data_IF_773080008026
#
_entry.id   IF_773080008026
#
_cell.length_a   1.000
_cell.length_b   1.000
_cell.length_c   1.000
_cell.angle_alpha   90.00
_cell.angle_beta   90.00
_cell.angle_gamma   90.00
#
_symmetry.space_group_name_H-M   'P 1'
#
loop_
_entity.id
_entity.type
_entity.pdbx_description
1 polymer ?
#
# COMPACT_ATOMS: atom_id res chain seq x y z
N UNK A 1 6.97 7.28 -17.10
CA UNK A 1 7.69 8.10 -16.35
C UNK A 1 9.30 7.51 -15.89
N UNK A 2 9.89 8.31 -15.91
CA UNK A 2 11.68 7.99 -16.25
C UNK A 2 12.38 7.64 -14.88
N UNK A 3 12.56 6.87 -14.09
CA UNK A 3 13.24 6.42 -13.14
C UNK A 3 14.08 7.51 -12.67
N UNK A 4 13.93 7.59 -11.15
CA UNK A 4 14.66 8.65 -10.53
C UNK A 4 15.72 8.36 -9.74
N UNK A 5 15.80 7.09 -9.63
CA UNK A 5 17.33 6.42 -8.99
C UNK A 5 17.41 4.90 -9.97
N UNK A 6 18.65 5.09 -10.13
CA UNK A 6 19.17 3.36 -11.07
C UNK A 6 20.09 3.00 -9.87
N UNK A 7 19.33 1.59 -9.77
CA UNK A 7 19.93 0.30 -9.33
C UNK A 7 20.90 -0.70 -10.64
N UNK A 8 21.99 -0.69 -10.21
CA UNK A 8 22.67 -1.41 -11.21
C UNK A 8 23.77 -2.43 -10.27
N UNK A 9 23.48 -1.78 -8.91
CA UNK A 9 24.51 -3.08 -8.48
C UNK A 9 23.89 -3.51 -6.74
N UNK A 10 24.23 -4.48 -6.38
CA UNK A 10 24.04 -4.74 -5.07
C UNK A 10 24.23 -3.44 -4.01
N UNK A 11 25.19 -2.99 -4.05
CA UNK A 11 25.17 -1.41 -3.20
C UNK A 11 24.66 -0.48 -3.36
N UNK A 12 23.80 -0.74 -4.69
CA UNK A 12 22.72 0.55 -4.98
C UNK A 12 21.71 0.08 -4.13
N UNK A 13 21.49 -1.07 -4.42
CA UNK A 13 20.10 -1.69 -3.46
C UNK A 13 20.03 -1.47 -2.20
N UNK A 14 21.55 -1.84 -1.53
CA UNK A 14 21.20 -1.38 -0.01
C UNK A 14 21.49 -0.08 0.35
N UNK A 15 21.80 1.08 -0.28
CA UNK A 15 21.54 2.02 -0.41
C UNK A 15 20.56 2.79 -0.58
N UNK A 16 19.87 2.17 -1.54
CA UNK A 16 18.37 2.77 -1.94
C UNK A 16 17.02 2.10 -0.91
N UNK A 17 17.34 1.00 -0.27
CA UNK A 17 16.47 0.14 1.00
C UNK A 17 16.47 1.36 1.80
N UNK A 18 17.85 2.11 2.28
CA UNK A 18 18.11 2.63 3.83
C UNK A 18 17.93 4.07 3.36
N UNK A 19 17.66 4.83 2.18
CA UNK A 19 17.15 6.13 1.89
C UNK A 19 15.48 5.64 1.99
N UNK A 20 14.93 4.95 1.27
CA UNK A 20 13.45 4.45 1.40
C UNK A 20 13.22 4.42 2.57
N UNK A 21 13.71 3.69 3.27
CA UNK A 21 13.22 3.26 5.07
C UNK A 21 13.19 4.70 5.95
N UNK A 22 14.13 5.52 5.90
CA UNK A 22 14.40 6.69 6.08
C UNK A 22 13.56 7.82 5.73
N UNK A 23 13.11 7.54 4.44
CA UNK A 23 11.77 8.56 3.83
C UNK A 23 10.46 8.09 4.14
N UNK A 24 10.29 6.53 4.32
CA UNK A 24 8.70 6.69 4.79
C UNK A 24 8.91 6.68 6.66
N UNK A 25 9.85 6.63 7.20
CA UNK A 25 10.02 6.81 8.65
C UNK A 25 9.56 8.23 8.83
N UNK A 26 10.51 8.93 8.35
CA UNK A 26 10.39 10.27 8.33
C UNK A 26 8.72 11.27 8.31
N UNK A 27 8.33 10.49 6.85
CA UNK A 27 6.92 10.89 6.42
C UNK A 27 5.79 10.08 7.18
N UNK A 28 6.10 9.48 7.97
CA UNK A 28 4.88 8.53 8.65
C UNK A 28 3.85 7.97 8.05
N UNK A 29 4.60 6.84 6.60
CA UNK A 29 4.24 6.16 5.71
C UNK A 29 4.01 4.79 6.22
N UNK A 30 4.16 4.59 7.26
CA UNK A 30 4.09 2.97 7.75
C UNK A 30 3.18 3.13 9.48
N UNK A 31 2.86 2.09 9.28
CA UNK A 31 2.29 1.56 10.84
C UNK A 31 3.22 0.52 11.79
N UNK A 32 2.98 0.92 12.92
CA UNK A 32 3.87 -0.69 13.48
C UNK A 32 2.50 -1.33 14.44
N UNK A 33 2.55 -2.63 14.00
CA UNK A 33 1.60 -3.61 14.08
C UNK A 33 2.11 -4.96 14.91
N UNK A 34 2.44 -5.10 16.43
CA UNK A 34 3.11 -5.82 17.02
C UNK A 34 4.11 -6.23 17.02
N UNK A 35 4.93 -4.57 16.62
CA UNK A 35 6.70 -4.63 16.70
C UNK A 35 7.05 -4.68 15.40
N UNK A 36 5.66 -4.92 14.39
CA UNK A 36 6.43 -5.26 12.59
C UNK A 36 5.44 -3.51 11.92
N UNK A 37 6.58 -2.97 11.31
CA UNK A 37 6.33 -1.91 10.56
C UNK A 37 5.56 -2.28 9.46
N UNK A 38 4.51 -1.95 8.99
CA UNK A 38 3.67 -1.95 7.31
C UNK A 38 3.52 -0.42 7.27
N UNK A 39 3.85 -0.41 5.37
CA UNK A 39 4.21 1.10 4.70
C UNK A 39 2.60 0.75 3.79
N UNK A 40 2.56 2.27 4.33
CA UNK A 40 0.86 2.35 3.39
C UNK A 40 1.24 2.55 1.95
N UNK A 41 0.15 2.26 1.19
CA UNK A 41 0.23 2.12 -0.16
C UNK A 41 1.19 3.55 -0.99
N UNK A 42 1.12 4.82 -0.31
CA UNK A 42 1.71 5.63 -0.68
C UNK A 42 3.27 5.41 -0.09
N UNK A 43 3.69 4.76 0.80
CA UNK A 43 5.30 4.25 0.80
C UNK A 43 5.28 3.32 -0.70
N UNK A 44 4.89 2.76 -1.05
CA UNK A 44 5.07 1.72 -1.54
C UNK A 44 4.93 2.16 -3.62
N UNK A 45 3.53 3.30 -3.42
CA UNK A 45 3.74 4.07 -4.96
C UNK A 45 5.35 5.01 -4.98
N UNK A 46 5.83 5.72 -3.94
CA UNK A 46 6.82 6.31 -4.17
C UNK A 46 8.33 5.39 -4.11
N UNK A 47 8.42 4.47 -3.62
CA UNK A 47 9.31 3.38 -3.88
C UNK A 47 9.56 3.15 -5.25
N UNK A 48 8.18 2.90 -6.06
CA UNK A 48 8.19 2.24 -7.25
C UNK A 48 8.29 3.66 -8.34
N UNK A 49 7.90 4.66 -7.67
CA UNK A 49 8.28 5.70 -8.56
C UNK A 49 9.35 6.40 -8.79
N UNK A 50 10.40 6.05 -7.72
CA UNK A 50 11.68 6.43 -7.39
C UNK A 50 12.45 5.19 -8.86
N UNK A 51 11.58 4.07 -8.68
CA UNK A 51 12.23 3.39 -9.82
C UNK A 51 11.61 3.48 -11.51
N UNK A 52 11.37 4.09 -11.18
CA UNK A 52 10.28 4.51 -12.73
C UNK A 52 8.79 3.68 -13.00
N UNK A 53 8.69 3.15 -11.95
CA UNK A 53 7.27 2.05 -12.00
C UNK A 53 6.04 2.85 -11.22
N UNK A 54 5.31 2.85 -12.09
CA UNK A 54 3.76 3.69 -11.80
C UNK A 54 2.56 2.56 -12.34
N UNK A 55 2.05 2.81 -11.26
CA UNK A 55 0.56 1.81 -11.28
C UNK A 55 -0.81 2.50 -11.80
N UNK A 56 -1.29 1.72 -12.69
CA UNK A 56 -2.55 1.95 -13.52
C UNK A 56 -3.63 1.14 -13.20
N UNK A 57 -4.77 1.27 -12.45
CA UNK A 57 -5.89 0.90 -12.80
C UNK A 57 -6.73 0.46 -13.98
N UNK A 58 -6.30 -0.81 -14.28
CA UNK A 58 -6.81 -1.29 -15.59
C UNK A 58 -8.64 -1.51 -15.62
N UNK A 59 -8.47 -2.45 -14.60
CA UNK A 59 -10.44 -2.53 -14.22
C UNK A 59 -10.80 -2.10 -12.93
N UNK A 60 -11.77 -2.35 -12.51
CA UNK A 60 -12.41 -1.40 -11.48
C UNK A 60 -14.01 -2.67 -11.75
N UNK A 61 -14.61 -3.74 -11.08
CA UNK A 61 -15.55 -4.58 -11.35
C UNK A 61 -16.41 -4.15 -10.05
N UNK A 62 -17.43 -3.48 -10.27
CA UNK A 62 -18.81 -3.92 -9.65
C UNK A 62 -19.43 -5.43 -9.25
N UNK A 63 -18.87 -6.17 -8.05
CA UNK A 63 -19.34 -7.13 -7.59
C UNK A 63 -20.52 -7.46 -6.33
N UNK A 64 -21.25 -6.30 -6.57
CA UNK A 64 -22.33 -5.91 -5.83
C UNK A 64 -23.62 -7.17 -5.67
N UNK A 65 -23.97 -7.23 -4.47
CA UNK A 65 -25.45 -7.52 -4.58
C UNK A 65 -26.81 -6.64 -3.71
N UNK A 66 -27.46 -7.01 -3.88
CA UNK A 66 -28.85 -6.27 -2.68
C UNK A 66 -28.41 -6.11 -1.05
N UNK A 67 -27.73 -6.73 -1.03
CA UNK A 67 -27.36 -7.08 0.85
C UNK A 67 -25.85 -6.63 0.57
N UNK A 68 -24.68 -6.48 -0.38
CA UNK A 68 -23.36 -6.12 0.15
C UNK A 68 -22.99 -5.75 -0.99
N UNK A 69 -21.92 -5.00 -1.25
CA UNK A 69 -21.02 -4.03 -1.64
C UNK A 69 -19.86 -4.62 -1.81
N UNK A 70 -19.12 -4.92 -2.79
CA UNK A 70 -17.92 -5.72 -3.62
C UNK A 70 -17.83 -5.01 -4.66
N UNK A 71 -16.26 -4.59 -4.70
CA UNK A 71 -16.09 -4.31 -5.82
C UNK A 71 -14.31 -5.61 -5.91
N UNK A 72 -14.34 -5.75 -7.20
CA UNK A 72 -12.56 -6.18 -7.62
C UNK A 72 -11.87 -5.16 -8.26
N UNK A 73 -10.51 -4.55 -7.85
CA UNK A 73 -10.35 -3.94 -9.11
C UNK A 73 -8.57 -4.59 -9.64
N UNK A 74 -8.07 -4.70 -10.57
CA UNK A 74 -7.32 -4.97 -11.34
C UNK A 74 -6.04 -3.97 -11.56
N UNK A 75 -4.91 -4.06 -10.85
CA UNK A 75 -3.83 -3.09 -11.25
C UNK A 75 -2.75 -3.21 -11.82
N UNK A 76 -2.41 -2.72 -13.14
CA UNK A 76 -0.70 -2.99 -13.38
C UNK A 76 0.35 -2.13 -13.41
N UNK A 77 1.56 -2.94 -13.03
CA UNK A 77 2.57 -1.59 -13.31
C UNK A 77 3.02 -2.06 -14.29
N UNK A 78 3.24 -0.54 -14.57
CA UNK A 78 3.87 0.15 -15.80
C UNK A 78 5.85 0.60 -15.24
N UNK A 79 6.43 0.04 -16.50
CA UNK A 79 7.83 0.59 -16.23
C UNK A 79 7.82 0.84 -18.31
N UNK A 80 8.21 1.84 -18.73
CA UNK A 80 8.66 2.15 -20.18
C UNK A 80 7.63 1.85 -21.00
N UNK A 81 6.48 2.13 -20.72
CA UNK A 81 5.29 1.66 -21.44
C UNK A 81 5.34 -0.17 -21.28
N UNK A 82 5.90 -1.08 -20.50
CA UNK A 82 5.99 -2.28 -20.66
C UNK A 82 5.11 -2.84 -19.06
N UNK A 83 4.06 -3.32 -19.21
CA UNK A 83 3.82 -4.00 -17.91
C UNK A 83 4.68 -4.64 -17.48
N UNK A 84 5.13 -4.76 -16.11
CA UNK A 84 6.23 -5.35 -15.31
C UNK A 84 5.05 -6.24 -14.16
N UNK A 85 4.28 -5.71 -13.59
CA UNK A 85 3.61 -6.32 -12.43
C UNK A 85 2.41 -6.11 -12.38
N UNK A 86 1.25 -7.35 -11.82
CA UNK A 86 -0.44 -7.17 -11.39
C UNK A 86 -0.38 -7.44 -10.22
N UNK A 87 -1.50 -6.81 -9.82
CA UNK A 87 -1.81 -6.82 -8.44
C UNK A 87 -3.50 -7.13 -9.13
N UNK A 88 -4.11 -7.56 -7.71
CA UNK A 88 -5.97 -8.17 -8.05
C UNK A 88 -6.38 -7.74 -6.46
N UNK A 89 -6.89 -7.27 -6.53
CA UNK A 89 -7.78 -7.14 -4.78
C UNK A 89 -9.16 -6.99 -4.83
N UNK A 90 -9.81 -7.42 -3.81
CA UNK A 90 -10.79 -7.32 -3.32
C UNK A 90 -11.53 -6.73 -2.25
N UNK A 91 -12.34 -5.77 -2.07
CA UNK A 91 -12.80 -5.11 -0.77
C UNK A 91 -14.36 -5.10 -0.86
N UNK A 92 -14.98 -5.72 0.63
CA UNK A 92 -16.26 -5.53 0.65
C UNK A 92 -16.77 -4.80 1.86
N UNK A 93 -18.09 -4.07 1.94
CA UNK A 93 -18.42 -3.57 3.32
C UNK A 93 -19.27 -4.90 4.52
N UNK A 94 -18.93 -5.91 3.59
CA UNK A 94 -19.00 -7.20 4.84
C UNK A 94 -17.76 -7.31 5.31
N UNK A 95 -16.23 -7.13 5.25
CA UNK A 95 -14.96 -6.53 5.74
C UNK A 95 -15.35 -6.32 7.36
N UNK A 96 -14.64 -6.42 8.30
CA UNK A 96 -14.87 -6.23 9.24
C UNK A 96 -14.56 -4.81 9.73
N UNK A 97 -15.22 -4.02 10.48
CA UNK A 97 -15.20 -2.50 10.70
C UNK A 97 -15.83 -1.70 9.35
N UNK A 98 -16.01 -2.26 8.25
CA UNK A 98 -16.70 -1.84 7.15
C UNK A 98 -17.53 -1.61 6.74
N UNK A 99 -18.73 -2.10 7.50
CA UNK A 99 -20.10 -2.28 7.49
C UNK A 99 -21.63 -0.81 6.84
N UNK A 100 -20.66 0.03 7.72
CA UNK A 100 -20.94 1.54 7.63
C UNK A 100 -20.42 2.21 6.26
N UNK A 101 -19.05 1.61 5.18
CA UNK A 101 -18.61 2.21 4.07
C UNK A 101 -19.63 2.12 3.35
N UNK A 102 -19.24 3.67 2.54
CA UNK A 102 -20.36 3.71 1.45
C UNK A 102 -19.74 3.45 0.39
N UNK A 103 -20.42 3.41 -0.80
CA UNK A 103 -19.75 2.57 -1.95
C UNK A 103 -18.46 2.64 -3.02
N UNK A 104 -18.27 4.33 -2.84
CA UNK A 104 -17.37 4.46 -3.50
C UNK A 104 -16.03 4.34 -2.43
N UNK A 105 -16.18 3.98 -1.22
CA UNK A 105 -15.13 4.16 -0.62
C UNK A 105 -14.30 2.61 -0.60
N UNK A 106 -15.68 2.10 -0.51
CA UNK A 106 -15.12 0.32 -0.85
C UNK A 106 -14.76 0.00 -1.86
N UNK A 107 -15.07 1.00 -3.73
CA UNK A 107 -14.24 1.00 -4.96
C UNK A 107 -12.49 1.60 -4.77
N UNK A 108 -12.61 2.52 -3.84
CA UNK A 108 -11.25 2.88 -3.54
C UNK A 108 -10.60 2.24 -2.62
N UNK A 109 -11.08 1.88 -1.71
CA UNK A 109 -10.37 0.12 -0.88
C UNK A 109 -9.58 -0.87 -1.86
N UNK A 110 -10.21 -1.27 -2.89
CA UNK A 110 -10.61 -2.10 -3.66
C UNK A 110 -8.97 -2.05 -4.59
N UNK A 111 -9.29 -0.72 -5.25
CA UNK A 111 -8.05 0.28 -5.87
C UNK A 111 -6.59 0.35 -5.28
N UNK A 112 -6.35 0.42 -3.58
CA UNK A 112 -5.44 0.53 -3.04
C UNK A 112 -5.05 -0.66 -2.55
N UNK A 113 -5.70 -1.35 -2.38
CA UNK A 113 -5.49 -2.91 -2.03
C UNK A 113 -4.57 -3.66 -3.65
N UNK A 114 -5.27 -3.25 -4.62
CA UNK A 114 -4.57 -4.03 -5.66
C UNK A 114 -3.23 -3.13 -5.95
N UNK A 115 -3.32 -1.80 -5.65
CA UNK A 115 -2.04 -1.13 -5.84
C UNK A 115 -0.84 -1.81 -5.28
N UNK A 116 -0.80 -1.72 -3.66
CA UNK A 116 -0.07 -2.37 -2.48
C UNK A 116 0.32 -4.06 -3.49
N UNK A 117 -0.62 -4.68 -3.62
CA UNK A 117 -0.70 -6.15 -4.19
C UNK A 117 0.32 -6.03 -5.31
N UNK A 118 0.04 -5.31 -6.04
CA UNK A 118 1.01 -4.82 -7.78
C UNK A 118 2.66 -5.07 -7.20
N UNK A 119 3.12 -3.86 -5.85
CA UNK A 119 4.16 -3.21 -5.97
C UNK A 119 4.50 -4.41 -4.78
N UNK A 120 3.54 -4.96 -3.86
CA UNK A 120 4.56 -6.17 -3.16
C UNK A 120 4.99 -7.48 -3.92
N UNK A 121 4.65 -7.73 -5.22
CA UNK A 121 4.82 -8.77 -5.80
C UNK A 121 6.24 -8.59 -6.51
N UNK A 122 6.33 -6.85 -6.88
CA UNK A 122 7.18 -6.42 -8.18
C UNK A 122 8.63 -6.21 -7.29
N UNK A 123 8.41 -5.32 -5.75
CA UNK A 123 9.17 -4.64 -5.31
C UNK A 123 9.62 -5.27 -3.68
N UNK A 124 8.68 -5.98 -3.21
CA UNK A 124 8.27 -6.50 -1.97
C UNK A 124 9.47 -6.82 -0.93
N UNK A 125 10.40 -7.60 -2.12
CA UNK A 125 11.90 -7.69 -1.33
C UNK A 125 12.53 -6.31 -1.00
N UNK A 126 12.31 -5.14 -1.77
CA UNK A 126 13.52 -4.19 -1.01
C UNK A 126 12.52 -3.65 0.17
N UNK A 127 10.96 -3.39 -0.12
CA UNK A 127 10.44 -3.06 1.72
C UNK A 127 11.44 -4.66 2.48
N UNK A 128 11.64 -5.21 2.17
CA UNK A 128 11.77 -6.14 3.55
C UNK A 128 13.28 -5.79 4.01
N UNK A 129 13.94 -5.42 2.64
CA UNK A 129 15.99 -5.51 2.87
C UNK A 129 15.85 -3.68 3.70
N UNK A 130 14.68 -2.74 3.20
CA UNK A 130 14.45 -1.85 4.25
C UNK A 130 13.89 -1.94 5.82
N UNK A 131 13.93 -3.08 6.02
CA UNK A 131 13.26 -3.55 7.94
C UNK A 131 11.77 -3.08 7.90
N UNK A 132 11.04 -3.15 6.65
CA UNK A 132 9.53 -3.74 6.63
C UNK A 132 8.84 -4.93 6.92
N UNK A 133 7.72 -5.04 6.87
CA UNK A 133 6.23 -6.12 6.23
C UNK A 133 6.69 -5.87 4.94
N UNK A 134 6.88 -7.17 3.95
CA UNK A 134 6.55 -7.28 2.86
C UNK A 134 4.80 -7.03 2.22
N UNK A 135 4.36 -6.90 3.23
CA UNK A 135 2.87 -7.01 3.62
C UNK A 135 2.45 -5.50 3.08
N UNK A 136 1.63 -5.09 2.26
CA UNK A 136 1.14 -3.85 2.49
C UNK A 136 0.24 -3.30 3.45
N UNK A 137 0.01 -2.36 4.03
CA UNK A 137 -0.71 -2.34 5.39
C UNK A 137 -2.17 -2.67 4.76
N UNK A 138 -2.88 -1.75 3.29
CA UNK A 138 -4.07 -2.16 2.88
C UNK A 138 -4.43 -3.46 2.56
N UNK A 139 -3.54 -4.65 2.79
CA UNK A 139 -3.79 -5.83 2.55
C UNK A 139 -3.93 -6.30 4.27
N UNK A 140 -3.87 -5.86 4.95
CA UNK A 140 -3.79 -6.21 6.69
C UNK A 140 -5.43 -6.50 7.02
N UNK A 141 -5.89 -7.45 7.31
CA UNK A 141 -7.13 -7.97 8.44
C UNK A 141 -6.72 -7.15 9.47
N UNK A 142 -6.50 -6.09 9.92
CA UNK A 142 -6.54 -5.58 11.04
C UNK A 142 -7.74 -6.01 11.90
N UNK A 143 -7.63 -6.45 12.93
CA UNK A 143 -8.64 -7.00 14.00
C UNK A 143 -8.71 -5.18 14.41
N UNK A 144 -10.56 -4.97 13.58
CA UNK A 144 -10.77 -3.32 13.94
C UNK A 144 -10.92 -2.87 15.43
N UNK A 145 -9.44 -2.22 14.95
CA UNK A 145 -8.46 -0.73 15.67
C UNK A 145 -10.26 -0.18 15.91
N UNK A 146 -10.64 0.31 17.48
CA UNK A 146 -11.80 0.27 17.81
C UNK A 146 -11.90 2.15 17.31
N UNK A 147 -12.74 2.75 16.94
CA UNK A 147 -13.05 3.77 16.34
C UNK A 147 -11.82 4.67 17.20
N UNK A 148 -12.02 4.73 18.36
CA UNK A 148 -11.74 5.47 19.76
C UNK A 148 -9.90 5.42 19.19
N UNK A 149 -9.33 3.73 19.13
CA UNK A 149 -8.31 3.82 18.93
C UNK A 149 -7.35 4.30 17.51
N UNK A 150 -8.49 3.99 16.52
CA UNK A 150 -8.26 4.86 15.01
C UNK A 150 -7.70 6.25 15.40
N UNK A 151 -8.81 6.83 16.12
CA UNK A 151 -9.21 8.40 16.31
C UNK A 151 -7.70 9.07 17.10
N UNK A 152 -7.10 8.14 18.27
CA UNK A 152 -5.96 8.36 18.81
C UNK A 152 -4.38 8.14 18.06
N UNK A 153 -4.37 6.84 16.89
CA UNK A 153 -3.68 6.73 16.14
C UNK A 153 -3.53 8.26 14.81
N UNK A 154 -4.68 8.45 13.98
CA UNK A 154 -4.80 9.42 13.27
C UNK A 154 -4.33 10.75 14.29
N UNK A 155 -4.56 11.25 15.55
CA UNK A 155 -4.11 11.73 16.24
C UNK A 155 -2.39 11.79 16.67
N UNK A 156 -2.09 11.43 16.74
CA UNK A 156 -0.87 10.78 17.28
C UNK A 156 -0.06 10.88 15.83
N UNK A 157 -0.54 10.66 14.42
CA UNK A 157 0.36 10.92 13.70
C UNK A 157 0.17 12.21 12.89
N UNK A 158 -0.69 12.73 13.64
CA UNK A 158 -0.89 14.27 13.25
C UNK A 158 0.01 15.26 14.14
N UNK A 159 0.38 14.72 15.11
CA UNK A 159 0.92 15.96 16.29
C UNK A 159 2.69 15.77 16.58
N UNK A 160 3.15 14.87 15.79
CA UNK A 160 4.17 14.63 15.71
C UNK A 160 4.96 13.79 16.91
N UNK A 161 4.42 13.51 17.88
CA UNK A 161 4.49 12.66 19.26
C UNK A 161 4.69 11.11 19.30
N UNK A 162 5.87 10.85 18.74
CA UNK A 162 5.89 9.15 18.84
C UNK A 162 6.43 8.65 19.70
N UNK A 163 5.89 7.68 20.95
CA UNK A 163 5.73 7.00 22.30
C UNK A 163 6.54 5.73 21.34
#
# INVERSE_FOLDING_TARGET
MNALVKVDTLNDVQTFAKDVKKFIYDNKMWMDIHGKGYVFVDGWSLTGGLLGVSPLVKDLENLSDENTIRYRATVELVKEDKIVGVGVAICTNKEKGKTAFDEYAVASMAQTRAVGKAYRLYIGWIMKLAGFESTPFEEMQTEAVSPDKMAEIVKAAKNGEDS
#
